data_IF_271946811448
#
_entry.id   IF_271946811448
#
_cell.length_a   1.000
_cell.length_b   1.000
_cell.length_c   1.000
_cell.angle_alpha   90.00
_cell.angle_beta   90.00
_cell.angle_gamma   90.00
#
_symmetry.space_group_name_H-M   'P 1'
#
loop_
_entity.id
_entity.type
_entity.pdbx_description
1 polymer ?
#
# COMPACT_ATOMS: atom_id res chain seq x y z
N UNK A 1 -55.03 -63.25 29.59
CA UNK A 1 -53.27 -63.05 30.01
C UNK A 1 -53.13 -61.64 29.35
N UNK A 2 -52.20 -60.98 31.00
CA UNK A 2 -51.36 -59.86 30.93
C UNK A 2 -51.09 -59.06 29.28
N UNK A 3 -51.84 -57.96 29.21
CA UNK A 3 -50.74 -56.74 30.32
C UNK A 3 -49.41 -56.23 29.29
N UNK A 4 -49.86 -54.77 29.19
CA UNK A 4 -50.07 -53.61 28.86
C UNK A 4 -49.39 -52.17 27.80
N UNK A 5 -49.79 -51.50 27.75
CA UNK A 5 -49.36 -49.90 27.49
C UNK A 5 -48.06 -49.75 27.07
N UNK A 6 -47.64 -48.97 26.10
CA UNK A 6 -46.31 -48.09 25.98
C UNK A 6 -46.87 -47.21 25.13
N UNK A 7 -46.76 -46.32 25.84
CA UNK A 7 -47.20 -44.57 25.68
C UNK A 7 -46.14 -44.18 25.24
N UNK A 8 -46.02 -43.20 23.80
CA UNK A 8 -44.55 -42.50 23.39
C UNK A 8 -44.23 -41.44 24.80
N UNK A 9 -44.38 -40.98 25.29
CA UNK A 9 -43.30 -39.72 25.79
C UNK A 9 -42.56 -39.09 24.77
N UNK A 10 -43.24 -38.39 24.32
CA UNK A 10 -42.32 -37.17 23.79
C UNK A 10 -41.88 -36.26 24.26
N UNK A 11 -40.47 -36.59 24.89
CA UNK A 11 -39.49 -35.21 25.20
C UNK A 11 -39.42 -34.54 24.31
N UNK A 12 -40.26 -33.55 24.35
CA UNK A 12 -39.92 -31.87 23.62
C UNK A 12 -38.52 -31.34 24.30
N UNK A 13 -37.30 -31.76 24.30
CA UNK A 13 -35.95 -31.09 24.21
C UNK A 13 -36.04 -29.96 23.80
N UNK A 14 -36.56 -28.76 24.59
CA UNK A 14 -36.76 -27.17 24.19
C UNK A 14 -35.01 -26.77 24.14
N UNK A 15 -33.87 -26.78 22.98
CA UNK A 15 -33.59 -26.09 22.86
C UNK A 15 -33.30 -24.49 23.11
N UNK A 16 -33.27 -24.19 23.88
CA UNK A 16 -33.10 -22.28 23.84
C UNK A 16 -31.55 -22.14 23.65
N UNK A 17 -31.71 -21.54 22.06
CA UNK A 17 -30.79 -21.31 21.75
C UNK A 17 -30.48 -19.68 22.00
N UNK A 18 -29.77 -19.06 23.10
CA UNK A 18 -29.33 -18.17 23.22
C UNK A 18 -28.94 -17.41 21.73
N UNK A 19 -30.11 -16.47 21.32
CA UNK A 19 -29.41 -15.88 20.06
C UNK A 19 -28.42 -14.78 20.67
N UNK A 20 -26.97 -15.07 21.09
CA UNK A 20 -26.03 -14.02 21.19
C UNK A 20 -25.91 -13.45 19.98
N UNK A 21 -26.31 -11.75 20.03
CA UNK A 21 -26.18 -11.08 18.40
C UNK A 21 -24.56 -11.27 18.35
N UNK A 22 -24.03 -11.58 17.50
CA UNK A 22 -22.80 -11.79 16.58
C UNK A 22 -22.15 -10.16 16.60
N UNK A 23 -21.33 -9.69 17.13
CA UNK A 23 -20.58 -8.63 17.25
C UNK A 23 -20.32 -8.70 16.00
N UNK A 24 -20.91 -8.10 14.30
CA UNK A 24 -20.03 -7.75 13.39
C UNK A 24 -18.82 -6.95 13.62
N UNK A 25 -18.15 -7.01 13.10
CA UNK A 25 -17.52 -6.21 12.87
C UNK A 25 -17.33 -5.08 12.24
N UNK A 26 -17.30 -4.18 12.15
CA UNK A 26 -17.18 -2.93 11.82
C UNK A 26 -15.93 -2.97 10.05
N UNK A 27 -16.48 -2.80 8.98
CA UNK A 27 -15.73 -2.54 8.41
C UNK A 27 -14.59 -1.74 8.28
N UNK A 28 -13.93 -1.72 8.32
CA UNK A 28 -12.71 -0.26 8.26
C UNK A 28 -12.24 -0.43 7.04
N UNK A 29 -11.83 1.27 6.43
CA UNK A 29 -11.19 1.91 5.53
C UNK A 29 -10.12 0.75 5.39
N UNK A 30 -10.05 0.22 4.02
CA UNK A 30 -8.49 -0.28 3.76
C UNK A 30 -7.62 1.08 3.63
N UNK A 31 -6.56 0.89 3.18
CA UNK A 31 -5.40 1.45 2.70
C UNK A 31 -4.04 0.38 2.06
N UNK A 32 -3.85 0.47 1.21
CA UNK A 32 -2.09 0.27 0.70
C UNK A 32 -1.49 1.03 1.43
N UNK A 33 -0.33 0.58 1.96
CA UNK A 33 1.29 1.64 2.38
C UNK A 33 2.27 1.49 0.91
N UNK A 34 1.97 0.44 0.15
CA UNK A 34 3.15 0.25 -0.37
C UNK A 34 2.84 -0.32 -2.08
N UNK A 35 2.52 0.27 -2.86
CA UNK A 35 2.78 -0.19 -4.58
C UNK A 35 4.02 0.56 -5.32
N UNK A 36 4.18 -0.33 -6.44
CA UNK A 36 4.94 -0.13 -7.30
C UNK A 36 4.26 0.07 -8.34
N UNK A 37 4.52 1.29 -9.35
CA UNK A 37 3.59 1.40 -10.42
C UNK A 37 4.95 1.69 -11.71
N UNK A 38 5.76 1.45 -12.09
CA UNK A 38 6.93 1.67 -12.64
C UNK A 38 6.83 1.10 -14.21
N UNK A 39 7.56 1.94 -15.11
CA UNK A 39 7.14 1.35 -16.79
C UNK A 39 6.61 0.16 -17.22
N UNK A 40 7.25 -1.24 -16.41
CA UNK A 40 6.85 -1.97 -16.94
C UNK A 40 5.12 -2.43 -16.18
N UNK A 41 4.90 -1.84 -15.21
CA UNK A 41 3.58 -1.70 -14.45
C UNK A 41 2.09 -1.28 -16.00
N UNK A 42 3.04 0.36 -15.61
CA UNK A 42 1.99 1.08 -16.55
C UNK A 42 1.83 0.66 -18.29
N UNK A 43 2.87 -0.03 -18.55
CA UNK A 43 2.56 -0.90 -19.89
C UNK A 43 1.66 -1.72 -19.74
N UNK A 44 1.51 -2.63 -18.92
CA UNK A 44 1.15 -3.89 -18.86
C UNK A 44 -1.02 -3.24 -18.60
N UNK A 45 -0.76 -2.58 -17.50
CA UNK A 45 -1.87 -1.91 -16.56
C UNK A 45 -1.65 -0.26 -16.84
N UNK A 46 -2.59 0.08 -17.79
CA UNK A 46 -2.45 1.49 -17.70
C UNK A 46 -2.84 2.53 -16.56
N UNK A 47 -2.86 3.52 -16.15
CA UNK A 47 -3.30 4.51 -14.86
C UNK A 47 -5.00 3.92 -14.87
N UNK A 48 -5.72 4.59 -15.86
CA UNK A 48 -6.89 4.56 -15.60
C UNK A 48 -7.50 3.25 -14.63
N UNK A 49 -6.88 2.12 -15.56
CA UNK A 49 -7.20 0.96 -15.23
C UNK A 49 -6.38 -0.26 -14.15
N UNK A 50 -5.82 0.56 -13.52
CA UNK A 50 -4.90 0.80 -12.20
C UNK A 50 -6.33 1.52 -11.14
N UNK A 51 -6.22 2.63 -11.22
CA UNK A 51 -6.87 2.78 -10.75
C UNK A 51 -8.45 2.59 -10.50
N UNK A 52 -8.98 2.18 -11.55
CA UNK A 52 -10.62 1.35 -11.48
C UNK A 52 -10.23 -0.32 -10.42
N UNK A 53 -8.49 -0.87 -10.62
CA UNK A 53 -8.58 -2.08 -9.54
C UNK A 53 -8.29 -1.67 -8.28
N UNK A 54 -7.62 -0.44 -7.92
CA UNK A 54 -7.83 0.08 -6.82
C UNK A 54 -8.78 0.60 -6.30
N UNK A 55 -9.59 1.02 -7.00
CA UNK A 55 -11.29 1.41 -6.13
C UNK A 55 -11.99 0.24 -6.51
N UNK A 56 -12.05 -0.89 -7.10
CA UNK A 56 -12.44 -1.77 -6.87
C UNK A 56 -12.13 -2.66 -5.70
N UNK A 57 -10.97 -2.62 -5.18
CA UNK A 57 -10.57 -3.30 -4.23
C UNK A 57 -10.89 -2.75 -2.80
N UNK A 58 -11.87 -1.62 -3.45
CA UNK A 58 -12.29 -1.11 -1.53
C UNK A 58 -11.12 -0.10 -1.22
N UNK A 59 -10.23 0.35 -1.71
CA UNK A 59 -9.07 1.30 -0.99
C UNK A 59 -9.24 2.89 -1.06
N UNK A 60 -9.19 3.33 0.21
CA UNK A 60 -9.08 4.71 0.61
C UNK A 60 -8.34 5.23 0.21
N UNK A 61 -6.95 5.19 0.62
CA UNK A 61 -5.93 5.72 0.26
C UNK A 61 -4.67 4.31 -0.50
N UNK A 62 -3.72 4.90 -1.38
CA UNK A 62 -3.05 3.94 -1.89
C UNK A 62 -1.43 4.73 -1.41
N UNK A 63 -0.50 4.11 -1.26
CA UNK A 63 0.90 4.82 -1.47
C UNK A 63 1.45 4.00 -2.43
N UNK A 64 2.03 5.19 -3.63
CA UNK A 64 2.57 4.84 -4.51
C UNK A 64 3.66 5.39 -4.77
N UNK A 65 4.90 4.52 -5.05
CA UNK A 65 6.12 5.16 -5.81
C UNK A 65 6.82 4.22 -7.17
N UNK A 66 7.30 4.93 -7.52
CA UNK A 66 7.76 4.45 -9.36
C UNK A 66 8.78 4.59 -9.57
N UNK A 67 9.85 3.71 -9.78
CA UNK A 67 11.22 4.50 -10.64
C UNK A 67 10.92 5.26 -11.46
N UNK A 68 11.46 6.34 -11.33
CA UNK A 68 11.85 7.83 -12.14
C UNK A 68 10.83 8.72 -11.84
N UNK A 69 9.74 8.25 -10.90
CA UNK A 69 8.40 8.84 -10.40
C UNK A 69 7.63 9.09 -11.21
N UNK A 70 7.48 8.80 -12.45
CA UNK A 70 7.04 9.23 -13.78
C UNK A 70 5.19 8.35 -13.43
N UNK A 71 5.38 7.13 -13.23
CA UNK A 71 3.86 6.13 -13.02
C UNK A 71 3.28 7.04 -12.07
N UNK A 72 4.22 7.57 -10.48
CA UNK A 72 3.15 7.89 -9.34
C UNK A 72 2.54 9.24 -9.95
N UNK A 73 3.40 9.92 -10.66
CA UNK A 73 2.61 11.25 -11.04
C UNK A 73 1.62 11.01 -12.36
N UNK A 74 1.84 9.85 -12.67
CA UNK A 74 0.29 9.40 -13.59
C UNK A 74 -0.54 8.91 -13.13
N UNK A 75 -0.99 8.04 -12.16
CA UNK A 75 -1.46 8.00 -11.38
C UNK A 75 -2.09 8.98 -9.78
N UNK A 76 -1.69 9.72 -9.82
CA UNK A 76 -1.99 10.62 -8.94
C UNK A 76 -2.62 11.70 -9.66
N UNK A 77 -2.41 11.92 -10.96
CA UNK A 77 -3.37 12.77 -11.92
C UNK A 77 -4.11 12.61 -12.44
N UNK A 78 -4.32 10.85 -12.43
CA UNK A 78 -5.49 10.40 -12.44
C UNK A 78 -6.68 9.97 -11.64
N UNK A 79 -5.94 9.93 -10.25
CA UNK A 79 -6.88 10.11 -8.93
C UNK A 79 -6.12 10.32 -7.59
N UNK A 80 -6.35 11.93 -7.61
CA UNK A 80 -5.75 12.94 -6.46
C UNK A 80 -5.96 12.49 -5.12
N UNK A 81 -7.56 11.99 -5.26
CA UNK A 81 -8.40 11.25 -3.79
C UNK A 81 -7.48 10.15 -3.07
N UNK A 82 -7.46 9.51 -4.26
CA UNK A 82 -7.09 7.89 -4.13
C UNK A 82 -5.31 7.88 -3.77
N UNK A 83 -4.21 8.79 -4.33
CA UNK A 83 -2.92 8.06 -4.56
C UNK A 83 -2.16 9.09 -3.59
N UNK A 84 -1.27 8.29 -3.03
CA UNK A 84 -0.32 9.27 -1.70
C UNK A 84 0.80 9.08 -2.42
N UNK A 85 1.91 9.67 -2.74
CA UNK A 85 2.87 9.76 -3.74
C UNK A 85 4.00 9.84 -2.72
N UNK A 86 5.20 9.11 -3.16
CA UNK A 86 6.00 8.43 -2.26
C UNK A 86 7.26 8.81 -3.28
N UNK A 87 8.22 9.63 -2.71
CA UNK A 87 9.48 9.50 -4.11
C UNK A 87 10.61 8.77 -3.81
N UNK A 88 11.46 7.81 -4.62
CA UNK A 88 11.74 7.07 -4.53
C UNK A 88 13.57 7.64 -5.03
N UNK A 89 14.56 7.10 -4.92
CA UNK A 89 15.92 7.57 -5.22
C UNK A 89 16.20 6.77 -6.98
N UNK A 90 15.49 6.67 -7.00
CA UNK A 90 15.74 5.01 -7.98
C UNK A 90 15.26 5.68 -9.67
N UNK A 91 16.19 5.83 -10.09
CA UNK A 91 15.78 5.91 -11.80
C UNK A 91 15.10 5.39 -12.67
N UNK A 92 16.17 4.09 -12.04
CA UNK A 92 15.55 2.68 -13.22
C UNK A 92 15.83 1.64 -12.02
N UNK A 93 15.40 0.61 -12.55
CA UNK A 93 15.36 -0.83 -11.46
C UNK A 93 17.37 -1.87 -10.81
N UNK A 94 18.10 -0.86 -12.07
CA UNK A 94 19.11 -1.35 -12.07
C UNK A 94 20.13 -0.17 -10.46
N UNK A 95 19.15 1.05 -10.34
CA UNK A 95 19.17 1.80 -9.37
C UNK A 95 19.47 1.07 -8.07
N UNK A 96 18.69 0.16 -8.07
CA UNK A 96 18.02 -0.33 -6.47
C UNK A 96 19.64 -0.93 -5.34
N UNK A 97 20.55 -1.77 -6.01
CA UNK A 97 21.40 -1.77 -5.45
C UNK A 97 22.55 -1.17 -5.11
N UNK A 98 22.73 0.39 -5.82
CA UNK A 98 23.80 0.59 -5.84
C UNK A 98 23.44 2.44 -5.76
N UNK A 99 22.29 2.86 -5.52
CA UNK A 99 22.18 4.38 -5.78
C UNK A 99 22.95 5.21 -4.68
N UNK A 100 23.03 4.50 -3.56
CA UNK A 100 23.74 5.06 -2.24
C UNK A 100 25.18 5.59 -2.73
N UNK A 101 25.66 4.85 -3.36
CA UNK A 101 26.94 5.14 -4.15
C UNK A 101 26.62 6.15 -5.30
N UNK A 102 25.80 6.55 -5.25
CA UNK A 102 25.46 7.79 -6.60
C UNK A 102 25.36 9.07 -6.63
N UNK A 103 25.97 9.83 -6.60
CA UNK A 103 25.92 11.19 -6.01
C UNK A 103 24.91 12.16 -6.95
N UNK A 104 24.80 11.82 -7.79
CA UNK A 104 23.55 12.49 -9.23
C UNK A 104 22.63 11.89 -8.84
N UNK A 105 21.57 10.77 -7.16
CA UNK A 105 20.93 11.05 -7.03
C UNK A 105 20.17 11.96 -6.21
N UNK A 106 20.95 12.91 -5.59
CA UNK A 106 20.43 14.20 -4.78
C UNK A 106 19.97 14.88 -5.73
N UNK A 107 20.46 15.09 -7.00
CA UNK A 107 19.76 15.98 -8.04
C UNK A 107 18.78 15.89 -8.43
N UNK A 108 18.64 14.60 -8.65
CA UNK A 108 17.12 14.15 -9.32
C UNK A 108 15.97 14.16 -8.42
N UNK A 109 16.49 13.93 -7.54
CA UNK A 109 15.25 14.18 -5.77
C UNK A 109 15.18 15.54 -5.79
N UNK A 110 16.30 16.17 -5.83
CA UNK A 110 15.98 18.02 -5.36
C UNK A 110 15.01 18.25 -7.15
N UNK A 111 15.44 17.77 -7.53
CA UNK A 111 14.72 18.57 -8.93
C UNK A 111 13.15 17.92 -8.60
N UNK A 112 12.80 16.45 -8.50
CA UNK A 112 11.64 15.76 -8.40
C UNK A 112 10.99 16.38 -7.28
N UNK A 113 11.33 16.96 -6.22
CA UNK A 113 10.84 17.38 -5.16
C UNK A 113 10.50 19.28 -5.42
N UNK A 114 11.17 19.75 -5.69
CA UNK A 114 10.77 21.20 -6.73
C UNK A 114 9.65 21.31 -7.34
N UNK A 115 9.28 20.33 -8.26
CA UNK A 115 8.27 20.21 -8.82
C UNK A 115 6.96 19.45 -8.43
N UNK A 116 7.24 18.75 -7.48
CA UNK A 116 6.09 17.72 -7.28
C UNK A 116 6.24 17.80 -5.70
N UNK A 117 4.74 17.58 -4.72
CA UNK A 117 5.14 17.53 -3.35
C UNK A 117 4.94 15.52 -3.23
N UNK A 118 5.30 15.16 -2.34
CA UNK A 118 5.51 13.37 -1.74
C UNK A 118 5.14 13.42 -0.08
N UNK A 119 4.61 12.70 0.26
CA UNK A 119 4.58 12.53 1.69
C UNK A 119 5.74 11.88 2.24
N UNK A 120 6.28 11.25 2.01
CA UNK A 120 7.65 10.57 1.98
C UNK A 120 8.97 10.63 0.94
N UNK A 121 9.99 10.21 1.47
CA UNK A 121 10.82 9.42 0.27
C UNK A 121 11.42 7.78 0.74
N UNK A 122 10.92 6.85 -0.29
CA UNK A 122 10.92 5.75 -0.46
C UNK A 122 10.47 4.71 -1.49
N UNK A 123 10.12 3.74 -1.84
CA UNK A 123 11.17 2.72 -1.40
C UNK A 123 12.39 2.67 -1.55
N UNK A 124 13.24 3.00 -0.68
CA UNK A 124 14.87 2.04 -0.70
C UNK A 124 15.44 1.03 -0.04
N UNK A 125 16.48 0.54 -0.39
CA UNK A 125 17.49 -0.23 -0.01
C UNK A 125 19.18 0.15 0.38
N UNK A 126 19.26 0.14 1.38
CA UNK A 126 20.66 0.68 2.09
C UNK A 126 20.96 -0.38 3.12
N UNK A 127 22.14 -1.16 3.22
CA UNK A 127 22.64 -2.17 3.75
C UNK A 127 24.06 -1.61 4.36
N UNK A 128 24.32 -2.22 5.83
CA UNK A 128 25.93 -2.05 6.62
C UNK A 128 25.75 -0.97 6.31
N UNK A 129 26.89 -0.39 6.29
CA UNK A 129 28.03 1.36 6.21
C UNK A 129 27.55 1.96 5.04
N UNK A 130 26.72 1.15 4.28
CA UNK A 130 26.59 1.89 3.18
C UNK A 130 25.18 3.07 3.34
N UNK A 131 24.54 2.63 4.63
CA UNK A 131 23.17 3.34 5.85
C UNK A 131 23.95 4.82 5.93
N UNK A 132 25.46 5.11 6.27
CA UNK A 132 25.93 6.02 6.85
C UNK A 132 26.80 6.73 5.73
N UNK A 133 27.13 6.21 3.93
CA UNK A 133 27.04 6.74 3.12
C UNK A 133 26.57 8.30 3.14
N UNK A 134 27.30 9.51 2.41
CA UNK A 134 26.44 11.20 2.25
C UNK A 134 25.04 10.72 1.60
N UNK A 135 24.86 10.28 0.12
CA UNK A 135 24.14 10.24 -0.47
C UNK A 135 22.93 9.20 0.38
N UNK A 136 23.14 8.67 1.50
CA UNK A 136 22.08 7.90 1.99
C UNK A 136 21.12 8.50 3.28
N UNK A 137 22.46 9.55 3.86
CA UNK A 137 21.99 10.63 5.06
C UNK A 137 21.69 11.74 4.32
N UNK A 138 21.81 11.89 3.62
CA UNK A 138 21.21 13.21 3.05
C UNK A 138 19.50 13.00 2.44
N UNK A 139 19.35 11.78 2.07
CA UNK A 139 17.96 11.32 1.50
C UNK A 139 17.26 11.22 3.08
N UNK A 140 17.67 10.55 3.98
CA UNK A 140 17.37 10.51 5.20
C UNK A 140 16.24 11.63 6.35
N UNK A 141 17.15 12.85 6.02
CA UNK A 141 17.32 13.97 6.86
C UNK A 141 16.05 14.87 6.47
N UNK A 142 15.39 14.61 5.05
CA UNK A 142 14.30 15.55 5.19
C UNK A 142 15.31 17.12 4.91
N UNK A 143 16.53 17.25 4.41
CA UNK A 143 16.60 19.13 4.98
C UNK A 143 16.57 19.85 3.24
N UNK A 144 14.96 19.63 3.31
CA UNK A 144 14.71 20.68 1.94
C UNK A 144 14.58 22.00 2.45
N UNK A 145 15.01 23.64 2.57
CA UNK A 145 14.70 24.90 3.02
C UNK A 145 13.43 24.96 3.05
N UNK A 146 12.88 25.29 4.45
CA UNK A 146 11.84 25.93 5.02
C UNK A 146 11.42 26.93 3.82
#
# INVERSE_FOLDING_TARGET
MRNPFVAPVLLLAGTLALAMPGIQAAELPVIDSHIHYSHDAWSLVPPKDAIAILRKAGLKRAMVSSSNDDGTQMLLAEAPDLIVPVLRPYRNRNDVGSWVRDESVIAHLEQRLKKHRYVGIGEFHAFGADIELPTSTRCGTGSGPG
#
